data_IF_071799719905
#
_entry.id   IF_071799719905
#
_cell.length_a   1.000
_cell.length_b   1.000
_cell.length_c   1.000
_cell.angle_alpha   90.00
_cell.angle_beta   90.00
_cell.angle_gamma   90.00
#
_symmetry.space_group_name_H-M   'P 1'
#
loop_
_entity.id
_entity.type
_entity.pdbx_description
1 polymer ?
#
# COMPACT_ATOMS: atom_id res chain seq x y z
N UNK A 1 -16.19 22.34 12.95
CA UNK A 1 -16.72 20.80 13.61
C UNK A 1 -17.13 20.00 12.37
N UNK A 2 -16.87 18.87 12.03
CA UNK A 2 -17.16 17.63 10.95
C UNK A 2 -18.94 17.22 11.80
N UNK A 3 -19.60 17.45 11.06
CA UNK A 3 -20.83 16.59 11.73
C UNK A 3 -21.11 14.99 11.20
N UNK A 4 -20.50 14.53 12.21
CA UNK A 4 -20.71 12.83 12.07
C UNK A 4 -22.28 12.39 11.65
N UNK A 5 -22.20 12.03 10.69
CA UNK A 5 -23.74 11.25 10.37
C UNK A 5 -24.08 9.79 10.98
N UNK A 6 -24.61 10.29 12.22
CA UNK A 6 -25.71 8.90 12.86
C UNK A 6 -26.51 7.98 12.33
N UNK A 7 -26.57 7.20 12.42
CA UNK A 7 -27.18 6.04 11.59
C UNK A 7 -27.39 4.77 12.42
N UNK A 8 -28.52 3.74 11.76
CA UNK A 8 -28.55 2.76 12.55
C UNK A 8 -27.80 1.70 12.60
N UNK A 9 -27.67 0.67 13.13
CA UNK A 9 -26.91 -0.62 12.67
C UNK A 9 -27.34 -1.46 11.85
N UNK A 10 -28.63 -1.39 10.93
CA UNK A 10 -28.69 -1.74 9.70
C UNK A 10 -27.98 -0.70 8.49
N UNK A 11 -27.85 0.37 8.82
CA UNK A 11 -27.79 1.56 8.37
C UNK A 11 -26.01 1.07 7.45
N UNK A 12 -25.47 1.32 8.72
CA UNK A 12 -24.13 1.05 9.23
C UNK A 12 -23.45 -0.36 8.47
N UNK A 13 -24.01 -1.15 8.93
CA UNK A 13 -23.90 -2.40 8.03
C UNK A 13 -23.68 -2.54 6.90
N UNK A 14 -24.88 -1.96 5.70
CA UNK A 14 -25.01 -1.68 4.65
C UNK A 14 -23.52 -0.85 3.95
N UNK A 15 -23.84 0.06 4.69
CA UNK A 15 -22.70 0.52 4.21
C UNK A 15 -21.11 0.05 4.29
N UNK A 16 -21.01 -0.57 5.24
CA UNK A 16 -19.66 -0.96 5.72
C UNK A 16 -19.56 -2.42 4.62
N UNK A 17 -20.52 -2.94 4.20
CA UNK A 17 -20.25 -4.24 2.92
C UNK A 17 -20.34 -3.46 1.37
N UNK A 18 -20.63 -2.08 1.24
CA UNK A 18 -20.23 -1.37 0.00
C UNK A 18 -19.10 -1.41 0.58
N UNK A 19 -18.60 -0.08 1.51
CA UNK A 19 -16.80 0.02 1.42
C UNK A 19 -16.09 -1.38 1.49
N UNK A 20 -16.29 -2.41 1.83
CA UNK A 20 -15.93 -3.47 2.18
C UNK A 20 -15.63 -4.16 0.54
N UNK A 21 -16.39 -3.54 -0.21
CA UNK A 21 -16.32 -4.48 -1.80
C UNK A 21 -15.43 -3.22 -2.43
N UNK A 22 -15.53 -2.11 -1.93
CA UNK A 22 -14.40 -1.38 -2.47
C UNK A 22 -13.09 -1.49 -2.57
N UNK A 23 -13.00 -1.63 -1.14
CA UNK A 23 -11.70 -1.76 -0.38
C UNK A 23 -11.21 -2.64 -1.37
N UNK A 24 -11.75 -3.86 -1.43
CA UNK A 24 -10.81 -5.33 -2.22
C UNK A 24 -10.65 -4.90 -3.21
N UNK A 25 -11.50 -4.48 -3.99
CA UNK A 25 -11.20 -4.11 -5.78
C UNK A 25 -10.24 -2.99 -5.70
N UNK A 26 -9.93 -2.04 -4.87
CA UNK A 26 -8.51 -1.48 -5.03
C UNK A 26 -7.36 -2.26 -4.28
N UNK A 27 -7.57 -3.10 -3.64
CA UNK A 27 -6.47 -4.29 -3.34
C UNK A 27 -5.93 -4.71 -4.17
N UNK A 28 -6.62 -5.77 -5.10
CA UNK A 28 -6.90 -6.19 -6.48
C UNK A 28 -5.62 -5.87 -7.74
N UNK A 29 -6.58 -3.99 -7.91
CA UNK A 29 -5.81 -3.33 -8.48
C UNK A 29 -4.25 -3.03 -8.25
N UNK A 30 -4.12 -2.67 -6.78
CA UNK A 30 -2.85 -2.47 -6.81
C UNK A 30 -1.81 -3.90 -6.56
N UNK A 31 -2.33 -4.92 -6.66
CA UNK A 31 -1.73 -6.50 -6.63
C UNK A 31 -1.08 -6.33 -8.30
N UNK A 32 -2.25 -5.82 -9.28
CA UNK A 32 -2.12 -5.89 -10.39
C UNK A 32 -1.10 -4.69 -10.88
N UNK A 33 -0.88 -3.61 -10.16
CA UNK A 33 0.08 -2.92 -10.42
C UNK A 33 1.68 -3.52 -9.65
N UNK A 34 1.67 -3.91 -8.58
CA UNK A 34 2.97 -4.34 -7.81
C UNK A 34 3.11 -5.39 -9.20
N UNK A 35 2.46 -6.55 -9.89
CA UNK A 35 3.08 -7.55 -10.49
C UNK A 35 3.72 -6.24 -11.86
N UNK A 36 2.93 -5.63 -12.38
CA UNK A 36 3.90 -4.65 -13.39
C UNK A 36 4.92 -3.83 -13.43
N UNK A 37 4.99 -3.47 -11.90
CA UNK A 37 6.09 -2.65 -11.99
C UNK A 37 7.57 -3.85 -11.22
N UNK A 38 7.11 -4.94 -11.09
CA UNK A 38 7.98 -5.94 -10.89
C UNK A 38 8.68 -6.33 -12.22
N UNK A 39 7.97 -6.37 -13.17
CA UNK A 39 8.11 -6.74 -14.44
C UNK A 39 8.85 -5.76 -15.44
N UNK A 40 8.76 -4.48 -14.74
CA UNK A 40 9.89 -3.36 -15.23
C UNK A 40 11.43 -3.78 -15.79
N UNK A 41 12.09 -3.34 -16.92
CA UNK A 41 13.05 -3.89 -16.63
C UNK A 41 13.63 -3.35 -15.73
N UNK A 42 15.06 -4.16 -15.40
CA UNK A 42 15.82 -3.82 -13.40
C UNK A 42 17.17 -2.75 -14.73
N UNK A 43 17.30 -1.97 -14.13
CA UNK A 43 18.49 -1.20 -13.99
C UNK A 43 19.67 -1.43 -13.03
N UNK A 44 20.72 -2.03 -12.97
CA UNK A 44 21.89 -1.69 -12.66
C UNK A 44 22.03 -0.94 -11.58
N UNK A 45 22.58 -0.54 -10.41
CA UNK A 45 22.77 0.33 -9.47
C UNK A 45 24.10 0.25 -9.40
N UNK A 46 25.03 1.21 -10.40
CA UNK A 46 26.31 1.42 -10.41
C UNK A 46 26.91 2.51 -9.33
N UNK A 47 26.02 3.04 -8.05
CA UNK A 47 26.24 3.71 -6.77
C UNK A 47 26.60 2.84 -5.68
N UNK A 48 28.07 3.36 -5.39
CA UNK A 48 28.69 2.42 -4.24
C UNK A 48 28.32 3.27 -3.20
N UNK A 49 26.82 2.60 -2.64
CA UNK A 49 26.31 3.06 -1.32
C UNK A 49 27.14 2.83 -0.04
N UNK A 50 27.63 3.34 0.91
CA UNK A 50 28.33 2.55 2.46
C UNK A 50 27.34 3.25 3.29
N UNK A 51 26.88 2.70 4.20
CA UNK A 51 26.10 2.69 5.03
C UNK A 51 26.92 2.20 6.56
N UNK A 52 26.70 3.33 7.12
CA UNK A 52 27.32 3.24 8.78
C UNK A 52 26.57 2.02 9.63
N UNK A 53 26.88 1.07 10.29
CA UNK A 53 26.16 -0.14 11.03
C UNK A 53 27.00 0.56 12.56
N UNK A 54 26.34 -0.40 13.84
CA UNK A 54 27.30 -0.46 14.70
C UNK A 54 28.32 -1.52 14.68
N UNK A 55 28.64 -2.18 13.51
CA UNK A 55 29.93 -3.13 13.29
C UNK A 55 31.03 -1.85 12.70
N UNK A 56 30.13 -1.17 11.93
CA UNK A 56 31.42 -0.15 11.04
C UNK A 56 30.62 -0.27 9.83
N UNK A 57 31.25 0.95 8.76
CA UNK A 57 30.81 1.00 7.38
C UNK A 57 30.85 -0.20 6.63
N UNK A 58 29.51 -0.97 6.00
CA UNK A 58 29.29 -1.48 5.22
C UNK A 58 28.97 -1.10 3.54
N UNK A 59 28.67 -2.18 2.56
CA UNK A 59 28.48 -1.65 1.58
C UNK A 59 27.00 -2.42 1.13
N UNK A 60 26.06 -1.70 -0.11
CA UNK A 60 25.39 -2.39 -0.32
C UNK A 60 25.50 -3.56 -1.37
#
# INVERSE_FOLDING_TARGET
MTKHKTGTREEWLGARLELLKAEKELTRRSDELARRRQELPWVRIDKEYRFETDEGSTSL
#
